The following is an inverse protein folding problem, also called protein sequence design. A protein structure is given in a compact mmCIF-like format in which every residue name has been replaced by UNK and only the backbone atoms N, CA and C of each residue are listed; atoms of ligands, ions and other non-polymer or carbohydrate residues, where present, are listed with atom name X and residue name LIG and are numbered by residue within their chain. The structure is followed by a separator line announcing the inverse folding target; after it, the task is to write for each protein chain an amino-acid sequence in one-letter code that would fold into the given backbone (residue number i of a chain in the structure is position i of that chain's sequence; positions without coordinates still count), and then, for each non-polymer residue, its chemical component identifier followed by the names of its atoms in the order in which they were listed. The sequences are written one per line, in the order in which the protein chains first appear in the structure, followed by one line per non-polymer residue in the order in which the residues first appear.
data_IF_248289303132
#
_entry.id   IF_248289303132
#
_cell.length_a   1.000
_cell.length_b   1.000
_cell.length_c   1.000
_cell.angle_alpha   90.00
_cell.angle_beta   90.00
_cell.angle_gamma   90.00
#
_symmetry.space_group_name_H-M   'P 1'
#
loop_
_entity.id
_entity.type
_entity.pdbx_description
1 polymer ?
#
# COMPACT_ATOMS: atom_id res chain seq x y z
N UNK A 1 -3.18 18.35 6.61
CA UNK A 1 -2.01 17.66 6.06
C UNK A 1 -3.05 16.38 5.23
N UNK A 2 -2.94 16.13 4.14
CA UNK A 2 -3.56 14.87 3.77
C UNK A 2 -2.64 13.76 3.67
N UNK A 3 -2.41 12.21 4.36
CA UNK A 3 -1.83 11.41 4.27
C UNK A 3 -1.52 10.90 3.06
N UNK A 4 -0.30 11.23 2.82
CA UNK A 4 0.40 10.45 1.63
C UNK A 4 -0.48 9.03 1.37
N UNK A 5 -0.35 8.01 0.44
CA UNK A 5 -0.29 7.06 -0.11
C UNK A 5 0.62 5.75 -0.69
N UNK A 6 2.53 6.65 -0.70
CA UNK A 6 3.82 6.56 -1.09
C UNK A 6 4.67 7.11 -0.06
N UNK A 7 6.16 6.64 0.37
CA UNK A 7 6.59 7.35 1.27
C UNK A 7 7.79 8.32 0.23
N UNK A 8 7.12 9.96 0.67
CA UNK A 8 7.34 10.77 -0.14
C UNK A 8 9.27 10.85 0.43
N UNK A 9 10.37 10.07 0.75
CA UNK A 9 11.80 9.57 0.10
C UNK A 9 11.64 9.06 -0.92
N UNK A 10 10.71 8.55 -1.37
CA UNK A 10 10.75 7.59 -2.78
C UNK A 10 10.87 8.59 -3.50
N UNK A 11 12.06 8.78 -4.52
CA UNK A 11 12.07 9.75 -5.60
C UNK A 11 10.68 9.10 -6.96
N UNK A 12 10.63 7.67 -6.64
CA UNK A 12 9.74 7.13 -7.41
C UNK A 12 8.25 7.20 -7.19
N UNK A 13 8.03 7.12 -5.75
CA UNK A 13 6.80 7.14 -5.20
C UNK A 13 6.27 5.86 -5.63
N UNK A 14 6.66 4.57 -5.69
CA UNK A 14 6.01 3.37 -5.38
C UNK A 14 6.17 3.03 -4.38
N UNK A 15 7.40 3.18 -3.45
CA UNK A 15 6.99 2.89 -2.15
C UNK A 15 5.99 2.69 -0.98
N UNK A 16 5.07 2.00 -0.69
CA UNK A 16 4.03 2.11 0.36
C UNK A 16 4.09 3.10 1.31
N UNK A 17 3.46 3.96 2.44
CA UNK A 17 4.17 4.58 3.64
C UNK A 17 4.97 3.84 4.55
N UNK A 18 5.72 4.38 5.30
CA UNK A 18 6.53 3.56 6.10
C UNK A 18 5.76 3.19 7.16
N UNK A 19 5.97 1.64 7.54
CA UNK A 19 5.36 0.93 8.26
C UNK A 19 4.13 0.24 8.19
N UNK A 20 3.58 0.24 6.95
CA UNK A 20 2.62 -0.65 5.94
C UNK A 20 3.15 -1.76 4.96
N UNK A 21 2.50 -2.72 4.57
CA UNK A 21 2.82 -3.57 3.69
C UNK A 21 1.67 -3.71 3.07
N UNK A 22 1.67 -4.77 1.55
CA UNK A 22 0.59 -4.71 0.95
C UNK A 22 -0.77 -5.69 1.61
N UNK A 23 0.05 -6.63 2.69
CA UNK A 23 -1.33 -7.03 3.52
C UNK A 23 -2.27 -5.95 4.59
N UNK A 24 -1.33 -4.98 4.45
CA UNK A 24 -2.72 -3.79 4.54
C UNK A 24 -3.27 -2.72 3.57
N UNK A 25 -2.80 -3.57 2.29
CA UNK A 25 -3.60 -2.78 1.25
C UNK A 25 -5.23 -3.36 0.52
N UNK A 26 -6.23 -2.76 0.53
CA UNK A 26 -7.50 -3.26 -0.21
C UNK A 26 -7.09 -3.81 -1.49
N UNK A 27 -6.19 -3.67 -2.12
CA UNK A 27 -5.79 -4.62 -3.20
C UNK A 27 -4.93 -5.64 -3.48
N UNK A 28 -4.75 -5.72 -2.03
CA UNK A 28 -3.49 -7.12 -2.33
C UNK A 28 -4.50 -8.43 -2.64
N UNK A 29 -5.63 -8.84 -2.98
CA UNK A 29 -6.05 -9.87 -3.74
C UNK A 29 -6.15 -10.00 -5.08
N UNK A 30 -6.13 -8.58 -5.87
CA UNK A 30 -5.91 -8.41 -7.20
C UNK A 30 -4.49 -8.38 -7.59
N UNK A 31 -3.30 -7.57 -6.58
CA UNK A 31 -2.44 -7.83 -6.92
C UNK A 31 -1.53 -9.01 -7.52
N UNK A 32 -2.04 -9.76 -5.93
CA UNK A 32 -1.56 -11.66 -5.73
C UNK A 32 -1.87 -12.38 -7.29
N UNK A 33 -3.31 -12.07 -7.44
CA UNK A 33 -3.63 -12.74 -8.58
C UNK A 33 -2.88 -12.23 -10.10
N UNK A 34 -3.08 -10.81 -10.20
CA UNK A 34 -2.37 -10.33 -11.58
C UNK A 34 -1.13 -10.49 -11.74
N UNK A 35 -0.35 -9.54 -10.84
CA UNK A 35 1.44 -9.66 -10.79
C UNK A 35 2.04 -10.33 -9.75
N UNK A 36 1.34 -11.32 -9.28
CA UNK A 36 2.28 -12.21 -8.16
C UNK A 36 2.79 -11.70 -7.21
N UNK A 37 2.23 -10.49 -6.51
CA UNK A 37 2.40 -9.71 -5.73
C UNK A 37 2.34 -10.61 -4.30
N UNK A 38 2.93 -10.35 -3.19
CA UNK A 38 2.60 -10.86 -1.36
C UNK A 38 1.94 -9.80 -0.89
N UNK A 39 1.89 -10.10 0.33
CA UNK A 39 1.15 -9.42 1.46
C UNK A 39 2.70 -8.70 2.33
N UNK A 40 3.36 -8.96 1.80
CA UNK A 40 4.91 -8.95 2.49
C UNK A 40 5.39 -7.65 1.87
N UNK A 41 4.78 -7.30 0.56
CA UNK A 41 5.71 -6.14 -0.62
C UNK A 41 5.33 -5.05 0.27
N UNK A 42 6.28 -4.32 0.00
CA UNK A 42 6.46 -2.83 0.20
C UNK A 42 6.67 -1.78 -0.46
N UNK A 43 5.76 -2.19 -1.66
CA UNK A 43 5.92 -1.34 -3.00
C UNK A 43 4.72 -1.64 -3.70
N UNK A 44 4.48 -0.85 -4.78
CA UNK A 44 3.42 -1.33 -6.09
C UNK A 44 4.58 -1.12 -7.27
N UNK A 45 4.23 -1.61 -8.32
CA UNK A 45 4.84 -1.19 -9.42
C UNK A 45 4.17 -0.13 -10.27
N UNK A 46 3.64 0.49 -9.63
CA UNK A 46 3.10 1.48 -10.59
C UNK A 46 3.21 3.24 -9.43
N UNK A 47 3.69 3.88 -10.11
CA UNK A 47 3.89 4.96 -9.72
C UNK A 47 2.91 6.54 -9.89
N UNK A 48 2.34 7.32 -8.62
CA UNK A 48 2.57 7.20 -7.54
C UNK A 48 1.88 5.78 -6.78
N UNK A 49 2.08 5.24 -6.14
CA UNK A 49 1.67 4.18 -4.93
C UNK A 49 0.27 3.95 -4.98
N UNK A 50 -0.24 2.97 -5.21
CA UNK A 50 -2.42 3.05 -5.62
C UNK A 50 -2.47 2.68 -3.74
N UNK A 51 -1.78 2.43 -2.52
CA UNK A 51 -2.07 1.99 -1.31
C UNK A 51 -3.30 2.64 -0.92
N UNK A 52 -4.13 1.64 -0.25
CA UNK A 52 -5.59 1.75 -0.22
C UNK A 52 -6.05 1.45 1.37
N UNK A 53 -5.97 1.74 2.50
CA UNK A 53 -5.79 0.61 3.72
C UNK A 53 -6.98 0.34 3.82
N UNK A 54 -6.62 -0.77 4.36
CA UNK A 54 -7.77 -1.98 4.37
C UNK A 54 -8.74 -1.55 5.53
N UNK A 55 -10.08 -0.86 5.55
CA UNK A 55 -10.46 -0.55 6.80
C UNK A 55 -10.82 -2.01 8.20
N UNK A 56 -10.15 -1.59 8.74
CA UNK A 56 -10.14 -2.55 9.95
C UNK A 56 -11.26 -2.06 10.79
N UNK A 57 -12.50 -2.88 11.11
CA UNK A 57 -13.41 -2.83 11.46
C UNK A 57 -12.56 -2.74 13.26
N UNK A 58 -12.11 -2.03 13.98
CA UNK A 58 -11.16 -2.35 15.11
C UNK A 58 -10.97 -1.09 15.87
N UNK A 59 -10.66 0.03 15.14
CA UNK A 59 -10.38 1.54 15.62
C UNK A 59 -11.71 2.85 16.33
N UNK A 60 -11.68 2.53 16.96
CA UNK A 60 -12.69 3.23 18.10
C UNK A 60 -12.95 4.85 17.63
N UNK A 61 -14.55 5.01 18.00
CA UNK A 61 -14.92 6.64 17.06
C UNK A 61 -14.65 7.85 17.49
#
# INVERSE_FOLDING_TARGET
MKALNYDPADPDKMRLPAGVTCGNCHHIQRCKAMFGHTETDTYCDWSPSRFIPVKTEGAAQ
#
